data_IF_449759059167
#
_entry.id   IF_449759059167
#
_cell.length_a   1.000
_cell.length_b   1.000
_cell.length_c   1.000
_cell.angle_alpha   90.00
_cell.angle_beta   90.00
_cell.angle_gamma   90.00
#
_symmetry.space_group_name_H-M   'P 1'
#
loop_
_entity.id
_entity.type
_entity.pdbx_description
1 polymer ?
#
# COMPACT_ATOMS: atom_id res chain seq x y z
N UNK A 1 21.48 9.41 -1.35
CA UNK A 1 20.51 9.93 -2.04
C UNK A 1 19.61 10.34 -1.48
N UNK A 2 18.99 9.04 -1.60
CA UNK A 2 17.23 9.26 -1.32
C UNK A 2 17.13 9.38 -0.09
N UNK A 3 17.60 9.44 1.06
CA UNK A 3 17.48 10.05 2.45
C UNK A 3 17.72 11.77 2.37
N UNK A 4 18.71 12.22 1.43
CA UNK A 4 18.98 13.55 1.46
C UNK A 4 17.57 14.19 0.32
N UNK A 5 16.86 13.34 -0.32
CA UNK A 5 16.26 14.10 -0.66
C UNK A 5 14.82 13.92 -0.06
N UNK A 6 14.20 12.99 0.56
CA UNK A 6 13.75 12.75 1.62
C UNK A 6 13.65 13.46 2.82
N UNK A 7 14.41 13.95 3.55
CA UNK A 7 14.81 14.94 4.01
C UNK A 7 14.37 16.19 3.97
N UNK A 8 14.63 16.71 2.73
CA UNK A 8 14.56 17.95 1.86
C UNK A 8 13.27 18.16 1.85
N UNK A 9 12.27 16.86 1.33
CA UNK A 9 10.78 17.07 1.13
C UNK A 9 10.16 16.93 2.53
N UNK A 10 10.73 16.58 3.63
CA UNK A 10 9.92 16.67 5.01
C UNK A 10 10.20 18.46 5.83
N UNK A 11 11.32 18.70 5.43
CA UNK A 11 11.42 20.40 5.83
C UNK A 11 10.64 20.91 4.73
N UNK A 12 10.37 20.82 3.68
CA UNK A 12 9.95 21.49 3.32
C UNK A 12 7.65 21.31 3.31
N UNK A 13 7.53 20.67 4.42
CA UNK A 13 6.35 20.55 5.15
C UNK A 13 5.30 19.45 4.63
N UNK A 14 5.88 18.42 3.52
CA UNK A 14 4.90 17.44 3.66
C UNK A 14 4.70 16.14 3.90
N UNK A 15 3.06 15.61 3.78
CA UNK A 15 2.82 15.10 5.17
C UNK A 15 3.36 13.33 4.92
N UNK A 16 3.48 13.29 4.07
CA UNK A 16 3.90 11.66 3.92
C UNK A 16 5.30 11.82 2.96
N UNK A 17 5.76 10.44 3.25
CA UNK A 17 7.09 10.25 2.20
C UNK A 17 6.61 8.65 1.52
N UNK A 18 6.77 8.82 0.25
CA UNK A 18 6.30 7.07 -0.58
C UNK A 18 7.25 7.07 -0.92
N UNK A 19 8.07 5.99 -0.24
CA UNK A 19 9.25 5.11 -1.21
C UNK A 19 8.51 3.58 -2.06
N UNK A 20 9.22 3.87 -2.98
CA UNK A 20 9.42 3.19 -3.88
C UNK A 20 9.81 1.38 -3.99
N UNK A 21 9.23 0.16 -4.04
CA UNK A 21 10.57 -0.71 -3.93
C UNK A 21 9.68 -2.10 -4.60
N UNK A 22 10.34 -2.64 -5.43
CA UNK A 22 9.64 -3.76 -5.44
C UNK A 22 10.65 -4.93 -5.12
N UNK A 23 9.21 -5.47 -4.69
CA UNK A 23 10.12 -6.85 -3.32
C UNK A 23 9.42 -8.28 -4.18
N UNK A 24 8.31 -8.12 -4.59
CA UNK A 24 7.19 -9.15 -4.56
C UNK A 24 7.62 -9.60 -6.34
N UNK A 25 6.81 -10.59 -6.71
CA UNK A 25 6.36 -11.08 -7.98
C UNK A 25 5.31 -11.74 -7.39
N UNK A 26 4.23 -12.05 -8.58
CA UNK A 26 3.03 -12.84 -8.35
C UNK A 26 2.81 -14.18 -7.78
N UNK A 27 3.95 -14.37 -7.41
CA UNK A 27 4.06 -15.53 -6.17
C UNK A 27 5.00 -16.12 -5.10
N UNK A 28 6.08 -14.85 -4.74
CA UNK A 28 6.97 -14.89 -4.23
C UNK A 28 7.58 -13.39 -4.02
N UNK A 29 8.27 -13.40 -2.99
CA UNK A 29 9.08 -12.42 -2.85
C UNK A 29 10.43 -12.33 -4.04
N UNK A 30 10.90 -11.25 -4.54
CA UNK A 30 12.04 -11.76 -5.60
C UNK A 30 13.69 -11.82 -5.14
N UNK A 31 13.34 -11.70 -3.67
CA UNK A 31 14.67 -11.97 -3.02
C UNK A 31 14.28 -12.58 -1.75
N UNK A 32 15.17 -13.64 -0.91
CA UNK A 32 14.42 -14.36 -0.01
C UNK A 32 14.15 -12.92 1.24
N UNK A 33 13.48 -13.50 2.42
CA UNK A 33 13.09 -12.78 3.46
C UNK A 33 14.31 -12.52 4.27
N UNK A 34 15.19 -13.49 4.34
CA UNK A 34 16.47 -13.42 5.12
C UNK A 34 17.63 -12.37 4.15
N UNK A 35 17.69 -12.77 3.30
CA UNK A 35 18.32 -11.67 2.65
C UNK A 35 17.85 -10.35 2.53
N UNK A 36 16.82 -10.33 2.65
CA UNK A 36 16.06 -8.59 2.66
C UNK A 36 16.15 -7.96 3.66
N UNK A 37 16.05 -8.92 5.06
CA UNK A 37 16.45 -8.26 6.32
C UNK A 37 17.66 -8.50 7.03
N UNK A 38 19.13 -8.89 6.25
CA UNK A 38 20.25 -9.08 6.70
C UNK A 38 20.72 -7.89 5.81
N UNK A 39 20.20 -7.77 4.54
CA UNK A 39 20.80 -6.51 3.65
C UNK A 39 20.17 -5.47 3.11
N UNK A 40 18.86 -5.50 3.77
CA UNK A 40 18.07 -3.90 3.33
C UNK A 40 17.34 -3.69 4.03
N UNK A 41 16.66 -4.51 5.19
CA UNK A 41 16.04 -3.72 6.23
C UNK A 41 16.78 -2.75 7.14
N UNK A 42 18.01 -2.86 7.18
CA UNK A 42 18.80 -2.14 8.19
C UNK A 42 19.19 -0.58 7.48
N UNK A 43 19.47 -0.64 6.29
CA UNK A 43 19.48 0.41 5.51
C UNK A 43 18.28 1.29 5.55
N UNK A 44 16.94 0.73 4.80
CA UNK A 44 15.69 1.52 5.03
C UNK A 44 15.36 1.95 6.93
N UNK A 45 15.70 1.23 7.75
CA UNK A 45 15.55 1.23 9.08
C UNK A 45 16.15 2.38 9.55
N UNK A 46 17.50 2.98 9.03
CA UNK A 46 18.22 3.79 8.85
C UNK A 46 17.97 5.24 8.72
N UNK A 47 17.06 5.49 7.75
CA UNK A 47 16.63 6.36 7.04
C UNK A 47 15.13 6.63 7.44
N UNK A 48 14.47 5.77 7.83
CA UNK A 48 13.04 5.80 8.17
C UNK A 48 13.57 6.63 9.78
N UNK A 49 13.95 5.73 10.80
CA UNK A 49 14.28 6.31 11.88
C UNK A 49 14.96 7.98 11.86
N UNK A 50 16.23 7.95 10.76
CA UNK A 50 15.97 9.71 10.85
C UNK A 50 15.61 10.56 10.39
N UNK A 51 14.47 10.39 9.61
CA UNK A 51 12.91 11.37 9.52
C UNK A 51 12.25 11.30 10.30
N UNK A 52 11.87 10.09 11.05
CA UNK A 52 11.07 10.41 12.24
C UNK A 52 11.46 10.51 13.60
N UNK A 53 13.15 10.54 14.04
CA UNK A 53 13.52 11.76 14.85
C UNK A 53 13.25 12.85 14.61
N UNK A 54 13.51 13.52 14.04
CA UNK A 54 13.47 15.08 13.01
C UNK A 54 11.92 15.16 13.11
N UNK A 55 11.27 14.42 12.26
CA UNK A 55 9.75 15.12 11.78
C UNK A 55 9.04 13.43 12.24
N UNK A 56 8.32 13.59 13.48
CA UNK A 56 7.95 12.75 14.03
C UNK A 56 6.20 12.44 14.10
N UNK A 57 5.70 13.67 12.93
CA UNK A 57 4.08 13.10 12.86
C UNK A 57 4.43 12.82 11.00
N UNK A 58 5.53 12.85 10.25
CA UNK A 58 5.68 12.30 8.90
C UNK A 58 4.88 11.01 8.88
N UNK A 59 4.50 10.76 7.81
CA UNK A 59 4.27 9.41 7.84
C UNK A 59 4.56 9.20 6.62
N UNK A 60 5.26 7.48 7.16
CA UNK A 60 5.61 6.95 6.05
C UNK A 60 5.06 5.42 5.62
N UNK A 61 5.26 5.80 3.87
CA UNK A 61 4.28 4.96 2.77
C UNK A 61 5.56 4.06 2.40
N UNK A 62 5.39 2.52 2.64
CA UNK A 62 6.02 1.79 1.98
C UNK A 62 5.61 1.22 0.70
N UNK A 63 5.69 1.27 -0.04
CA UNK A 63 5.13 0.70 -1.97
C UNK A 63 5.84 -0.49 -2.09
N UNK A 64 5.35 -1.58 -1.87
CA UNK A 64 5.57 -3.07 -2.78
C UNK A 64 4.53 -3.50 -3.49
N UNK A 65 4.61 -3.82 -4.44
CA UNK A 65 3.68 -4.80 -5.46
C UNK A 65 4.67 -6.75 -4.99
N UNK A 66 3.39 -6.89 -5.81
CA UNK A 66 3.72 -8.65 -5.80
C UNK A 66 3.44 -9.30 -4.12
N UNK A 67 3.71 -11.18 -3.83
CA UNK A 67 3.39 -11.48 -2.71
C UNK A 67 4.64 -11.10 -1.55
N UNK A 68 4.06 -9.68 -1.32
CA UNK A 68 5.42 -9.41 -0.02
C UNK A 68 4.78 -9.28 1.25
N UNK A 69 3.64 -10.08 1.48
CA UNK A 69 3.10 -10.58 3.25
C UNK A 69 4.04 -10.78 4.12
N UNK A 70 5.29 -11.77 3.89
CA UNK A 70 6.25 -11.99 4.37
C UNK A 70 7.38 -11.22 5.13
N UNK A 71 6.82 -9.84 4.78
CA UNK A 71 8.05 -8.93 5.27
C UNK A 71 6.81 -7.51 5.51
N UNK A 72 5.85 -7.64 5.52
CA UNK A 72 4.98 -6.62 6.42
C UNK A 72 5.56 -6.41 8.10
N UNK A 73 5.80 -7.54 8.52
CA UNK A 73 6.04 -7.57 10.31
C UNK A 73 7.51 -6.70 9.98
N UNK A 74 8.04 -6.61 8.95
CA UNK A 74 9.63 -6.02 8.93
C UNK A 74 9.48 -4.50 8.92
N UNK A 75 8.61 -4.36 7.86
CA UNK A 75 7.98 -2.81 7.38
C UNK A 75 7.30 -2.33 8.63
N UNK A 76 6.64 -2.68 9.72
CA UNK A 76 6.30 -2.57 10.98
C UNK A 76 7.14 -2.04 12.05
N UNK A 77 8.29 -2.79 12.05
CA UNK A 77 9.68 -2.90 13.10
C UNK A 77 10.45 -1.43 12.58
N UNK A 78 10.47 -1.26 10.86
CA UNK A 78 10.87 0.04 11.15
C UNK A 78 10.65 1.35 11.04
N UNK A 79 9.04 1.29 11.65
CA UNK A 79 8.47 2.71 11.45
C UNK A 79 7.83 2.77 10.22
N UNK A 80 7.27 1.69 9.31
CA UNK A 80 6.58 2.02 8.27
C UNK A 80 5.20 2.29 8.80
N UNK A 81 4.51 3.11 8.58
CA UNK A 81 2.99 3.58 8.94
C UNK A 81 1.61 2.96 7.83
N UNK A 82 1.80 2.99 6.84
CA UNK A 82 1.02 2.46 5.71
C UNK A 82 2.61 1.54 4.85
N UNK A 83 1.51 0.47 5.06
CA UNK A 83 1.26 -1.06 3.56
C UNK A 83 0.84 -0.40 2.36
N UNK A 84 1.36 -0.24 1.37
CA UNK A 84 0.76 0.17 -0.28
C UNK A 84 1.67 -1.06 -1.06
N UNK A 85 1.02 -1.64 -2.10
CA UNK A 85 -0.24 -1.55 -2.15
C UNK A 85 -0.78 -2.76 -1.37
N UNK A 86 -2.09 -2.71 -1.13
CA UNK A 86 -3.26 -3.86 -1.12
C UNK A 86 -3.46 -5.02 -1.79
N UNK A 87 -2.26 -5.24 -2.78
CA UNK A 87 -2.20 -5.84 -4.16
C UNK A 87 -3.19 -7.22 -4.21
N UNK A 88 -4.44 -6.79 -4.97
CA UNK A 88 -5.45 -8.22 -5.34
C UNK A 88 -4.68 -9.64 -5.83
N UNK A 89 -5.17 -10.77 -5.91
CA UNK A 89 -4.44 -12.00 -6.62
C UNK A 89 -3.23 -11.93 -6.38
N UNK A 90 -2.65 -11.61 -5.62
CA UNK A 90 -1.49 -12.06 -4.64
C UNK A 90 -1.25 -12.74 -3.27
N UNK A 91 0.14 -14.03 -2.87
CA UNK A 91 -0.39 -14.52 -1.84
C UNK A 91 -0.45 -13.46 -0.50
N UNK A 92 -0.90 -14.15 0.06
CA UNK A 92 -1.00 -13.28 1.19
C UNK A 92 -1.38 -11.96 1.27
N UNK A 93 -2.16 -11.47 0.47
CA UNK A 93 -2.88 -9.89 0.33
C UNK A 93 -4.33 -9.82 0.70
N UNK A 94 -4.71 -11.27 1.13
CA UNK A 94 -6.55 -11.18 1.63
C UNK A 94 -6.68 -10.34 2.17
N UNK A 95 -7.25 -9.16 2.13
CA UNK A 95 -7.74 -7.75 2.89
C UNK A 95 -7.90 -8.06 4.42
N UNK A 96 -9.39 -9.20 4.29
CA UNK A 96 -9.09 -9.92 5.55
C UNK A 96 -8.56 -10.56 6.88
N UNK A 97 -7.46 -10.86 6.62
CA UNK A 97 -6.44 -11.72 6.28
C UNK A 97 -5.00 -10.59 6.85
N UNK A 98 -4.92 -10.03 6.13
CA UNK A 98 -4.04 -8.43 6.43
C UNK A 98 -4.76 -7.59 7.86
N UNK A 99 -5.82 -7.10 7.44
CA UNK A 99 -6.55 -6.13 8.37
C UNK A 99 -6.51 -7.20 9.95
N UNK A 100 -6.78 -8.69 10.28
CA UNK A 100 -6.60 -8.92 11.24
C UNK A 100 -5.68 -9.46 11.81
N UNK A 101 -4.16 -9.92 11.21
CA UNK A 101 -2.75 -9.57 11.47
C UNK A 101 -2.32 -8.33 12.19
N UNK A 102 -2.22 -7.28 11.12
CA UNK A 102 -1.52 -5.89 11.14
C UNK A 102 -2.40 -5.06 11.40
N UNK A 103 -3.53 -4.73 11.13
CA UNK A 103 -4.82 -3.74 11.25
C UNK A 103 -4.33 -2.71 12.14
N UNK A 104 -4.50 -2.40 13.95
CA UNK A 104 -3.71 -2.33 14.81
C UNK A 104 -2.43 -1.91 14.88
N UNK A 105 -1.69 -2.17 14.02
CA UNK A 105 -0.26 -1.61 13.83
C UNK A 105 0.38 -1.11 12.65
N UNK A 106 -0.45 -1.26 11.48
CA UNK A 106 -0.27 -0.37 10.17
C UNK A 106 -1.51 -0.20 9.71
N UNK A 107 -1.67 0.99 8.69
CA UNK A 107 -2.83 1.37 8.05
C UNK A 107 -2.15 0.83 6.52
N UNK A 108 -3.22 0.80 5.52
CA UNK A 108 -2.92 0.61 4.39
C UNK A 108 -3.41 1.47 2.79
N UNK A 109 -3.11 0.85 2.02
CA UNK A 109 -3.53 2.12 0.56
C UNK A 109 -3.37 1.17 -0.37
N UNK A 110 -4.15 0.99 -1.01
CA UNK A 110 -4.78 0.90 -2.83
C UNK A 110 -5.28 -0.25 -2.73
N UNK A 111 -5.22 -0.99 -3.76
CA UNK A 111 -5.93 -3.03 -3.42
C UNK A 111 -7.25 -2.88 -4.35
N UNK A 112 -7.82 -1.56 -4.76
CA UNK A 112 -8.30 -2.18 -5.94
C UNK A 112 -7.91 -3.02 -7.33
N UNK A 113 -8.42 -3.85 -7.86
CA UNK A 113 -7.73 -4.59 -8.70
C UNK A 113 -7.96 -3.82 -10.48
N UNK A 114 -6.75 -3.44 -10.71
CA UNK A 114 -6.74 -2.54 -11.81
C UNK A 114 -5.97 -3.56 -13.22
N UNK A 115 -5.62 -5.26 -12.54
CA UNK A 115 -5.17 -6.21 -13.72
C UNK A 115 -6.51 -6.30 -14.72
N UNK A 116 -7.90 -6.98 -13.63
CA UNK A 116 -9.18 -7.41 -14.36
C UNK A 116 -10.18 -6.53 -13.75
N UNK A 117 -10.75 -6.13 -12.81
CA UNK A 117 -11.43 -5.70 -12.48
C UNK A 117 -12.38 -3.97 -12.80
N UNK A 118 -11.17 -3.18 -13.38
CA UNK A 118 -11.49 -2.20 -13.80
C UNK A 118 -10.74 -1.91 -15.26
N UNK A 119 -10.40 -3.34 -16.16
CA UNK A 119 -10.34 -2.86 -17.07
C UNK A 119 -11.50 -3.59 -17.88
N UNK A 120 -12.24 -4.60 -17.23
CA UNK A 120 -13.60 -5.01 -17.39
C UNK A 120 -14.69 -4.16 -17.60
N UNK A 121 -14.51 -3.20 -16.88
CA UNK A 121 -15.44 -1.99 -16.74
C UNK A 121 -16.99 -2.48 -16.15
N UNK A 122 -16.95 -3.75 -15.28
CA UNK A 122 -18.22 -3.69 -14.73
C UNK A 122 -18.35 -3.06 -13.71
N UNK A 123 -19.67 -1.93 -13.87
CA UNK A 123 -19.68 -0.93 -12.38
C UNK A 123 -20.32 -1.81 -11.51
N UNK A 124 -20.95 -2.88 -11.45
CA UNK A 124 -21.67 -3.45 -10.54
C UNK A 124 -20.51 -4.37 -9.86
N UNK A 125 -19.98 -5.40 -10.16
CA UNK A 125 -18.52 -5.61 -10.15
C UNK A 125 -17.81 -4.60 -9.20
N UNK A 126 -16.79 -3.62 -9.87
CA UNK A 126 -16.51 -2.52 -8.97
C UNK A 126 -17.30 -2.19 -8.13
N UNK A 127 -18.38 -1.56 -8.13
CA UNK A 127 -19.01 -1.44 -6.84
C UNK A 127 -18.99 -2.64 -5.46
N UNK A 128 -19.15 -3.93 -6.18
CA UNK A 128 -19.33 -4.41 -4.73
C UNK A 128 -18.43 -4.74 -3.92
N UNK A 129 -16.91 -4.77 -4.99
CA UNK A 129 -15.88 -4.74 -4.36
C UNK A 129 -15.19 -3.57 -3.60
N UNK A 130 -15.76 -2.34 -3.83
CA UNK A 130 -15.28 -1.34 -3.30
C UNK A 130 -16.24 -1.16 -1.95
N UNK A 131 -17.29 -1.32 -2.19
CA UNK A 131 -17.86 -1.68 -0.46
C UNK A 131 -17.24 -2.96 0.02
N UNK A 132 -17.07 -3.93 -0.55
CA UNK A 132 -16.46 -5.10 0.93
C UNK A 132 -15.33 -4.53 0.98
N UNK A 133 -14.39 -3.75 0.06
CA UNK A 133 -12.87 -3.35 1.20
C UNK A 133 -13.04 -2.81 2.16
N UNK A 134 -14.11 -1.51 1.81
CA UNK A 134 -14.55 -0.66 2.64
C UNK A 134 -14.99 -1.18 4.47
N UNK A 135 -15.43 -2.15 4.44
CA UNK A 135 -16.29 -2.82 5.27
C UNK A 135 -15.36 -3.87 5.90
N UNK A 136 -14.33 -4.37 5.27
CA UNK A 136 -12.92 -5.10 5.91
C UNK A 136 -12.19 -4.22 6.14
N UNK A 137 -11.09 -3.59 5.28
CA UNK A 137 -10.06 -2.36 5.79
C UNK A 137 -10.60 -1.27 6.09
N UNK A 138 -11.53 -0.88 5.81
CA UNK A 138 -11.95 0.60 6.80
C UNK A 138 -12.68 0.36 7.63
N UNK A 139 -13.25 -0.42 8.77
CA UNK A 139 -13.68 -0.94 9.71
C UNK A 139 -12.71 -0.40 10.89
N UNK A 140 -11.78 0.12 10.72
CA UNK A 140 -10.96 0.55 12.23
C UNK A 140 -10.56 2.05 11.48
N UNK A 141 -10.99 2.56 10.32
CA UNK A 141 -10.40 4.21 9.96
C UNK A 141 -9.17 4.24 9.44
N UNK A 142 -8.30 2.93 8.98
CA UNK A 142 -7.13 2.95 8.69
C UNK A 142 -6.75 2.49 7.32
N UNK A 143 -7.78 2.78 6.40
CA UNK A 143 -7.51 2.27 4.89
C UNK A 143 -7.41 3.67 4.07
N UNK A 144 -6.97 3.51 3.09
CA UNK A 144 -6.77 4.66 1.69
C UNK A 144 -7.25 4.05 0.41
N UNK A 145 -8.04 4.01 0.08
CA UNK A 145 -8.77 2.73 -0.90
C UNK A 145 -8.49 3.97 -2.19
N UNK A 146 -7.57 2.98 -2.81
CA UNK A 146 -7.42 3.49 -4.35
C UNK A 146 -7.38 2.30 -5.03
N UNK A 147 -6.89 2.23 -6.74
CA UNK A 147 -6.22 1.43 -7.68
C UNK A 147 -5.09 0.30 -6.86
N UNK A 148 -4.74 -0.52 -6.95
CA UNK A 148 -3.23 -1.09 -6.49
C UNK A 148 -2.12 -0.64 -7.12
N UNK A 149 -2.18 -0.17 -8.35
CA UNK A 149 -1.02 0.40 -9.01
C UNK A 149 -1.73 1.42 -10.20
N UNK A 150 -0.71 1.96 -11.13
CA UNK A 150 -1.51 2.96 -11.79
C UNK A 150 -2.36 2.64 -12.58
N UNK A 151 -3.26 3.36 -13.19
CA UNK A 151 -4.42 2.99 -14.25
C UNK A 151 -3.87 2.96 -15.46
N UNK A 152 -3.81 1.60 -15.99
CA UNK A 152 -3.30 1.53 -17.54
C UNK A 152 -4.76 2.15 -18.31
N UNK A 153 -3.80 2.12 -19.67
CA UNK A 153 -4.87 3.05 -20.83
C UNK A 153 -5.34 2.01 -21.46
N UNK A 154 -5.71 0.80 -20.98
CA UNK A 154 -6.65 -0.10 -21.79
C UNK A 154 -8.11 -0.10 -20.53
N UNK A 155 -8.14 1.26 -19.76
CA UNK A 155 -9.36 1.25 -18.46
C UNK A 155 -9.75 2.92 -19.39
N UNK A 156 -11.29 2.36 -19.38
CA UNK A 156 -11.80 3.27 -19.98
C UNK A 156 -12.68 4.74 -18.82
N UNK A 157 -12.06 5.97 -19.27
CA UNK A 157 -12.33 6.72 -18.31
C UNK A 157 -13.65 6.94 -17.48
N UNK A 158 -15.28 6.26 -18.00
CA UNK A 158 -16.22 5.49 -17.40
C UNK A 158 -15.97 5.28 -16.51
N UNK A 159 -14.96 3.68 -16.36
CA UNK A 159 -14.86 2.93 -15.78
C UNK A 159 -14.13 3.36 -13.99
N UNK A 160 -13.18 4.89 -14.49
CA UNK A 160 -12.59 5.68 -13.55
C UNK A 160 -13.54 6.07 -12.73
N UNK A 161 -14.64 6.81 -13.38
CA UNK A 161 -15.86 7.87 -13.30
C UNK A 161 -16.41 6.66 -12.28
N UNK A 162 -16.86 5.59 -12.70
CA UNK A 162 -17.73 4.29 -11.72
C UNK A 162 -17.06 4.03 -10.36
N UNK A 163 -15.76 4.14 -10.83
CA UNK A 163 -14.83 4.02 -9.69
C UNK A 163 -15.18 5.10 -8.29
N UNK A 164 -14.85 6.46 -8.67
CA UNK A 164 -14.57 7.47 -7.80
C UNK A 164 -16.58 7.63 -7.79
N UNK A 165 -17.07 7.65 -8.14
CA UNK A 165 -18.96 7.09 -7.92
C UNK A 165 -19.09 6.64 -6.58
N UNK A 166 -19.02 4.93 -7.03
CA UNK A 166 -18.70 3.84 -6.01
C UNK A 166 -18.36 4.72 -4.50
N UNK A 167 -16.67 4.48 -4.84
CA UNK A 167 -15.73 5.46 -3.62
C UNK A 167 -17.19 6.09 -2.81
N UNK A 168 -17.16 7.51 -3.17
CA UNK A 168 -17.92 8.72 -2.28
C UNK A 168 -19.70 8.13 -1.98
N UNK A 169 -19.81 7.02 -2.64
CA UNK A 169 -21.50 6.74 -2.34
C UNK A 169 -21.29 5.54 -0.76
N UNK A 170 -19.96 5.61 -0.18
CA UNK A 170 -19.68 4.98 1.10
C UNK A 170 -20.29 6.03 2.31
N UNK A 171 -20.36 7.40 2.23
CA UNK A 171 -19.91 8.23 2.79
C UNK A 171 -18.73 8.59 3.26
#
# INVERSE_FOLDING_TARGET
WTASLAHSLAERGVDAIWFGEDLGTQTSTLISPDMWRERFKPRHARVIKSLKDKFPELLIIMHSDGAVAPLVNDFIEIGVDIYNPVQPNVSGSDPRELQDKYGERISFFGGIDQQELMPAGDAAALAAEIRRRAEIMGAEGNYLMAPAHIIQADVKPGTVEAMIDAVKSLG
#
